data_IF_873925868704
#
_entry.id   IF_873925868704
#
_cell.length_a   1.000
_cell.length_b   1.000
_cell.length_c   1.000
_cell.angle_alpha   90.00
_cell.angle_beta   90.00
_cell.angle_gamma   90.00
#
_symmetry.space_group_name_H-M   'P 1'
#
loop_
_entity.id
_entity.type
_entity.pdbx_description
1 polymer ?
#
# COMPACT_ATOMS: atom_id res chain seq x y z
N UNK A 1 14.14 8.84 6.98
CA UNK A 1 13.37 8.21 6.72
C UNK A 1 11.66 7.90 7.53
N UNK A 2 11.85 8.20 8.45
CA UNK A 2 10.45 8.60 9.49
C UNK A 2 9.74 9.68 8.80
N UNK A 3 9.93 10.46 7.96
CA UNK A 3 9.27 11.60 7.32
C UNK A 3 8.72 11.20 5.70
N UNK A 4 8.92 10.40 5.06
CA UNK A 4 8.55 9.87 3.80
C UNK A 4 7.27 8.96 4.20
N UNK A 5 7.36 8.31 4.79
CA UNK A 5 6.71 7.24 5.44
C UNK A 5 5.20 7.81 6.21
N UNK A 6 5.89 9.34 6.79
CA UNK A 6 4.72 9.81 7.58
C UNK A 6 4.16 10.73 6.47
N UNK A 7 4.70 11.61 5.39
CA UNK A 7 3.60 12.33 4.28
C UNK A 7 2.93 10.92 3.45
N UNK A 8 3.34 10.02 2.82
CA UNK A 8 3.14 8.98 2.22
C UNK A 8 1.09 8.96 2.89
N UNK A 9 0.95 8.11 4.37
CA UNK A 9 0.43 7.76 4.86
C UNK A 9 -0.15 8.70 5.71
N UNK A 10 0.10 10.14 5.46
CA UNK A 10 -0.68 11.42 6.15
C UNK A 10 -1.90 11.96 5.02
N UNK A 11 -1.06 11.68 3.91
CA UNK A 11 -1.59 12.06 2.66
C UNK A 11 -3.27 11.27 2.33
N UNK A 12 -2.51 9.85 2.31
CA UNK A 12 -4.05 9.02 2.27
C UNK A 12 -5.21 8.90 3.38
N UNK A 13 -4.66 9.97 4.92
CA UNK A 13 -5.68 9.82 6.11
C UNK A 13 -6.10 11.03 6.33
N UNK A 14 -6.21 12.42 5.16
CA UNK A 14 -6.49 13.55 5.41
C UNK A 14 -6.93 14.54 4.14
N UNK A 15 -8.38 14.65 4.91
CA UNK A 15 -9.10 15.12 3.63
C UNK A 15 -9.00 16.63 3.92
N UNK A 16 -7.36 17.42 3.54
CA UNK A 16 -7.51 18.88 3.80
C UNK A 16 -6.36 19.26 2.82
N UNK A 17 -7.29 20.20 1.57
CA UNK A 17 -6.91 20.95 0.73
C UNK A 17 -5.62 22.00 0.58
N UNK A 18 -5.08 21.96 2.20
CA UNK A 18 -3.94 22.92 2.38
C UNK A 18 -2.40 22.17 2.28
N UNK A 19 -2.29 21.06 2.54
CA UNK A 19 -1.28 19.99 2.77
C UNK A 19 -0.96 19.56 1.28
N UNK A 20 -1.47 20.00 0.08
CA UNK A 20 -1.02 19.68 -1.30
C UNK A 20 -0.03 20.61 -2.08
N UNK A 21 0.33 21.96 -1.44
CA UNK A 21 0.93 23.02 -1.87
C UNK A 21 2.43 22.83 -1.35
N UNK A 22 3.24 22.27 -0.49
CA UNK A 22 4.44 22.43 0.01
C UNK A 22 5.57 21.29 -0.71
N UNK A 23 4.59 20.23 -1.34
CA UNK A 23 5.51 18.63 -1.71
C UNK A 23 6.29 18.91 -3.23
N UNK A 24 6.17 20.41 -4.11
CA UNK A 24 5.00 20.19 -5.33
C UNK A 24 6.03 20.25 -6.03
N UNK A 25 7.99 20.10 -6.35
CA UNK A 25 8.67 19.76 -7.49
C UNK A 25 9.51 19.57 -7.64
N UNK A 26 10.08 18.53 -6.83
CA UNK A 26 11.15 17.39 -6.94
C UNK A 26 11.37 16.06 -6.15
N UNK A 27 10.22 16.21 -5.01
CA UNK A 27 9.63 15.50 -4.26
C UNK A 27 8.59 14.77 -5.07
N UNK A 28 7.63 15.35 -5.88
CA UNK A 28 6.11 14.79 -6.22
C UNK A 28 6.56 13.64 -7.77
N UNK A 29 7.69 13.92 -8.59
CA UNK A 29 8.56 13.04 -9.45
C UNK A 29 8.59 11.40 -8.42
N UNK A 30 9.58 12.09 -7.38
CA UNK A 30 10.08 10.85 -6.73
C UNK A 30 8.61 9.94 -5.82
N UNK A 31 7.57 10.96 -5.74
CA UNK A 31 6.02 10.37 -4.98
C UNK A 31 5.47 9.81 -6.70
N UNK A 32 5.99 10.11 -7.38
CA UNK A 32 5.19 9.12 -8.66
C UNK A 32 5.74 7.99 -8.98
N UNK A 33 6.89 8.21 -9.20
CA UNK A 33 8.04 6.67 -9.57
C UNK A 33 7.87 5.66 -8.66
N UNK A 34 7.74 6.02 -6.90
CA UNK A 34 8.12 5.19 -5.72
C UNK A 34 6.28 4.84 -5.40
N UNK A 35 5.46 5.61 -5.56
CA UNK A 35 3.93 5.15 -5.82
C UNK A 35 3.83 3.93 -6.76
N UNK A 36 4.29 4.35 -7.96
CA UNK A 36 3.83 2.84 -8.99
C UNK A 36 4.45 1.75 -8.75
N UNK A 37 6.34 2.10 -7.73
CA UNK A 37 6.85 0.83 -7.61
C UNK A 37 5.95 0.09 -6.37
N UNK A 38 5.45 0.75 -5.72
CA UNK A 38 4.80 0.34 -3.99
C UNK A 38 3.30 -0.49 -5.01
N UNK A 39 2.49 -0.10 -5.75
CA UNK A 39 1.55 -0.52 -6.42
C UNK A 39 1.83 -2.07 -7.09
N UNK A 40 3.02 -1.91 -7.70
CA UNK A 40 3.61 -2.69 -8.77
C UNK A 40 3.81 -4.23 -7.96
N UNK A 41 4.25 -3.70 -6.21
CA UNK A 41 4.45 -4.61 -5.74
C UNK A 41 3.68 -5.38 -5.79
N UNK A 42 2.38 -4.44 -4.85
CA UNK A 42 1.32 -5.48 -4.15
C UNK A 42 0.53 -6.38 -5.31
N UNK A 43 0.86 -5.56 -6.52
CA UNK A 43 0.10 -6.65 -7.84
C UNK A 43 0.77 -8.06 -7.99
N UNK A 44 2.08 -7.32 -7.55
CA UNK A 44 3.30 -8.86 -8.01
C UNK A 44 2.84 -10.05 -6.80
N UNK A 45 2.56 -9.20 -5.69
CA UNK A 45 2.75 -10.14 -4.63
C UNK A 45 0.86 -11.04 -4.51
N UNK A 46 -0.01 -10.26 -4.90
CA UNK A 46 -1.36 -10.67 -4.98
C UNK A 46 -1.66 -11.51 -6.06
N UNK A 47 -0.91 -11.56 -7.37
CA UNK A 47 -0.71 -12.44 -8.19
C UNK A 47 -0.29 -13.89 -7.56
N UNK A 48 0.67 -13.59 -6.69
CA UNK A 48 2.15 -14.52 -6.58
C UNK A 48 0.96 -15.25 -5.58
N UNK A 49 -0.32 -15.12 -5.16
CA UNK A 49 -0.97 -16.06 -4.32
C UNK A 49 -2.66 -16.25 -5.19
N UNK A 50 -2.33 -16.03 -6.23
CA UNK A 50 -3.48 -16.62 -7.12
C UNK A 50 -4.64 -15.78 -7.37
N UNK A 51 -4.51 -14.57 -6.87
CA UNK A 51 -5.34 -13.86 -6.67
C UNK A 51 -5.16 -12.21 -7.92
N UNK A 52 -6.04 -12.38 -9.09
CA UNK A 52 -6.19 -11.12 -9.77
C UNK A 52 -5.74 -10.01 -9.19
N UNK A 53 -5.36 -8.90 -9.17
CA UNK A 53 -4.74 -7.47 -9.00
C UNK A 53 -4.09 -6.96 -10.08
N UNK A 54 -4.69 -6.04 -10.56
CA UNK A 54 -4.05 -5.27 -12.26
C UNK A 54 -4.18 -3.97 -11.70
N UNK A 55 -2.68 -3.31 -11.72
CA UNK A 55 -2.61 -1.92 -11.29
C UNK A 55 -2.64 -0.83 -12.36
N UNK A 56 -3.56 -0.33 -12.64
CA UNK A 56 -3.62 0.57 -13.74
C UNK A 56 -2.32 2.31 -13.46
N UNK A 57 -1.58 2.02 -14.20
CA UNK A 57 -1.02 2.88 -13.88
C UNK A 57 -0.73 4.63 -14.27
N UNK A 58 -1.99 4.68 -14.52
CA UNK A 58 -2.55 6.36 -15.09
C UNK A 58 -3.69 7.10 -13.40
N UNK A 59 -3.75 5.88 -12.66
CA UNK A 59 -4.77 5.95 -11.56
C UNK A 59 -4.20 7.55 -10.40
N UNK A 60 -4.45 7.75 -10.11
CA UNK A 60 -4.45 8.58 -8.69
C UNK A 60 -4.39 8.22 -7.60
N UNK A 61 -3.71 8.27 -6.40
CA UNK A 61 -3.20 7.62 -5.10
C UNK A 61 -4.94 7.05 -4.45
N UNK A 62 -5.72 8.02 -5.04
CA UNK A 62 -6.90 7.99 -4.17
C UNK A 62 -7.57 6.74 -4.48
N UNK A 63 -7.89 6.57 -5.73
CA UNK A 63 -8.25 5.91 -6.76
C UNK A 63 -7.03 4.71 -6.33
N UNK A 64 -6.32 4.47 -6.53
CA UNK A 64 -5.80 2.77 -6.17
C UNK A 64 -6.34 2.92 -4.80
N UNK A 65 -5.97 3.81 -3.76
CA UNK A 65 -6.16 3.50 -2.29
C UNK A 65 -7.30 2.71 -2.14
N UNK A 66 -8.86 3.13 -2.74
CA UNK A 66 -9.94 2.49 -2.68
C UNK A 66 -10.26 1.32 -3.81
N UNK A 67 -9.20 1.32 -5.12
CA UNK A 67 -9.23 -0.23 -5.79
C UNK A 67 -8.70 -0.97 -4.31
N UNK A 68 -7.64 -0.80 -4.02
CA UNK A 68 -6.90 -1.84 -2.81
C UNK A 68 -7.70 -2.62 -1.63
N UNK A 69 -8.53 -1.22 -0.99
CA UNK A 69 -9.51 -1.64 -0.07
C UNK A 69 -10.39 -2.06 -0.43
N UNK A 70 -11.08 -2.33 -1.38
CA UNK A 70 -11.99 -2.79 -2.04
C UNK A 70 -11.55 -4.18 -2.85
N UNK A 71 -9.90 -4.42 -3.24
CA UNK A 71 -9.12 -6.03 -3.26
C UNK A 71 -9.35 -6.92 -1.92
N UNK A 72 -9.16 -6.16 -0.89
CA UNK A 72 -8.92 -6.62 0.21
C UNK A 72 -10.02 -6.99 0.91
N UNK A 73 -11.27 -5.94 1.12
CA UNK A 73 -12.47 -6.41 1.25
C UNK A 73 -12.99 -8.13 0.17
N UNK A 74 -12.86 -8.32 -0.66
CA UNK A 74 -13.30 -9.16 -1.61
C UNK A 74 -12.40 -10.29 -0.84
N UNK A 75 -11.19 -10.41 -0.54
CA UNK A 75 -10.02 -11.58 0.10
C UNK A 75 -10.48 -11.68 1.80
N UNK A 76 -11.06 -10.80 2.28
CA UNK A 76 -11.71 -11.13 3.67
C UNK A 76 -12.88 -11.93 3.32
N UNK A 77 -14.09 -11.20 1.97
CA UNK A 77 -15.50 -12.18 2.07
C UNK A 77 -15.13 -13.22 1.35
N UNK A 78 -14.24 -13.44 0.71
CA UNK A 78 -14.18 -14.55 -0.19
C UNK A 78 -13.29 -15.05 -0.66
N UNK A 79 -11.95 -14.99 -0.30
CA UNK A 79 -10.51 -15.23 -0.38
C UNK A 79 -9.63 -15.27 1.39
N UNK A 80 -9.06 -15.96 1.14
CA UNK A 80 -8.17 -15.33 2.25
C UNK A 80 -6.72 -14.45 2.20
N UNK A 81 -7.37 -13.16 3.39
CA UNK A 81 -6.46 -12.35 3.25
C UNK A 81 -5.08 -12.67 3.78
N UNK A 82 -5.15 -13.41 4.58
CA UNK A 82 -3.81 -13.60 5.40
C UNK A 82 -2.42 -14.78 4.63
N UNK A 83 -3.31 -15.24 3.08
CA UNK A 83 -2.39 -15.88 2.36
C UNK A 83 -1.40 -14.00 1.41
N UNK A 84 -1.93 -13.06 1.77
CA UNK A 84 -1.63 -11.96 1.17
C UNK A 84 -0.38 -11.65 1.82
N UNK A 85 -1.10 -11.71 3.56
CA UNK A 85 0.12 -10.83 4.63
C UNK A 85 0.90 -11.83 5.30
N UNK A 86 0.82 -13.22 5.05
CA UNK A 86 1.97 -14.27 5.22
C UNK A 86 3.10 -13.70 3.78
N UNK A 87 2.81 -13.94 2.81
CA UNK A 87 3.49 -13.19 0.90
C UNK A 87 4.42 -11.87 1.58
N UNK A 88 3.56 -11.44 2.45
CA UNK A 88 4.26 -9.84 2.44
C UNK A 88 4.73 -9.98 3.57
N UNK A 89 5.59 -10.65 4.78
CA UNK A 89 6.57 -11.05 5.75
C UNK A 89 5.54 -10.12 6.78
N UNK A 90 3.91 -10.07 6.94
CA UNK A 90 3.72 -9.62 7.91
C UNK A 90 3.68 -10.94 9.31
N UNK A 91 4.01 -10.32 10.55
CA UNK A 91 4.41 -11.20 11.71
C UNK A 91 3.28 -11.74 11.88
N UNK A 92 3.38 -13.23 12.22
CA UNK A 92 2.42 -14.16 12.60
C UNK A 92 1.53 -13.50 14.06
N UNK A 93 2.39 -12.66 14.87
CA UNK A 93 1.48 -12.14 15.45
C UNK A 93 0.08 -11.22 15.30
N UNK A 94 0.37 -10.44 14.32
CA UNK A 94 0.04 -9.37 13.59
C UNK A 94 -1.31 -10.16 13.02
N UNK A 95 -1.09 -11.06 12.30
CA UNK A 95 -2.13 -11.88 11.53
C UNK A 95 -3.16 -12.73 12.47
N UNK A 96 -2.73 -13.12 13.67
CA UNK A 96 -3.73 -13.57 14.81
C UNK A 96 -4.72 -12.04 14.96
N UNK A 97 -4.48 -11.08 14.83
CA UNK A 97 -4.91 -10.13 14.89
C UNK A 97 -6.28 -9.16 13.93
N UNK A 98 -6.39 -10.01 13.38
CA UNK A 98 -6.63 -9.80 11.98
C UNK A 98 -8.05 -9.41 11.69
N UNK A 99 -8.42 -10.06 12.90
CA UNK A 99 -10.69 -10.43 13.01
C UNK A 99 -10.82 -9.13 13.85
N UNK A 100 -9.53 -8.03 14.58
CA UNK A 100 -10.28 -6.87 15.32
C UNK A 100 -9.77 -5.94 14.55
N UNK A 101 -8.84 -5.80 13.35
CA UNK A 101 -8.15 -4.82 12.64
C UNK A 101 -9.61 -4.07 11.53
N UNK A 102 -9.58 -3.12 11.42
CA UNK A 102 -10.56 -2.72 10.07
C UNK A 102 -9.85 -2.71 8.98
N UNK A 103 -10.72 -2.73 7.78
CA UNK A 103 -10.35 -2.98 6.62
C UNK A 103 -8.92 -1.87 6.13
N UNK A 104 -9.16 -0.64 6.49
CA UNK A 104 -8.39 0.58 6.43
C UNK A 104 -6.75 -0.02 7.19
N UNK A 105 -6.61 -0.53 8.21
CA UNK A 105 -5.73 -0.79 9.16
C UNK A 105 -4.84 -1.95 8.34
N UNK A 106 -5.25 -2.81 7.87
CA UNK A 106 -5.46 -3.84 7.07
C UNK A 106 -4.59 -3.23 5.57
N UNK A 107 -5.12 -2.45 4.67
CA UNK A 107 -4.59 -1.68 4.22
C UNK A 107 -3.55 -0.67 4.38
N UNK A 108 -3.20 -0.14 5.26
CA UNK A 108 -2.05 0.57 5.86
C UNK A 108 -0.87 -0.52 6.06
N UNK A 109 -1.25 -1.67 6.73
CA UNK A 109 -0.33 -2.50 7.00
C UNK A 109 0.52 -3.25 5.55
N UNK A 110 -0.28 -3.41 4.20
CA UNK A 110 -0.21 -3.87 3.19
C UNK A 110 0.98 -2.72 2.73
N UNK A 111 0.53 -1.39 2.70
CA UNK A 111 1.05 -0.42 1.99
C UNK A 111 2.42 0.03 2.48
N UNK A 112 2.15 -0.25 4.18
CA UNK A 112 3.72 -0.48 5.00
C UNK A 112 4.99 -0.99 4.52
N UNK A 113 4.10 -2.63 4.34
CA UNK A 113 5.30 -3.65 4.47
C UNK A 113 5.64 -3.14 2.96
N UNK A 114 5.22 -2.86 1.82
CA UNK A 114 5.45 -2.97 0.35
C UNK A 114 6.15 -1.62 0.56
N UNK A 115 5.98 -0.78 0.87
CA UNK A 115 7.37 0.52 0.44
C UNK A 115 8.67 0.16 1.28
N UNK A 116 8.39 -0.64 2.41
CA UNK A 116 9.49 -0.95 3.22
C UNK A 116 10.19 -1.57 2.62
N UNK A 117 9.53 -2.73 1.52
CA UNK A 117 10.50 -3.97 0.53
C UNK A 117 10.92 -3.02 -0.37
N UNK A 118 10.42 -1.70 -1.43
CA UNK A 118 10.73 -1.22 -2.49
C UNK A 118 11.97 -0.01 -1.87
N UNK A 119 11.44 0.38 -0.71
CA UNK A 119 12.99 1.40 -0.17
C UNK A 119 14.04 0.53 -0.02
N UNK A 120 13.96 -0.52 0.06
CA UNK A 120 15.33 -1.12 0.60
C UNK A 120 15.63 -2.06 -0.49
N UNK A 121 14.61 -2.29 -1.35
CA UNK A 121 15.64 -2.42 -3.00
C UNK A 121 16.40 -1.38 -3.86
N UNK A 122 15.76 0.18 -3.67
CA UNK A 122 16.28 1.20 -3.95
C UNK A 122 17.55 1.42 -3.52
N UNK A 123 17.68 0.96 -1.93
CA UNK A 123 19.42 1.00 -1.21
C UNK A 123 20.18 0.19 -1.52
N UNK A 124 19.32 -0.86 -2.12
CA UNK A 124 20.36 -1.53 -2.39
C UNK A 124 20.95 -2.24 -4.04
N UNK A 125 20.68 -1.52 -4.51
CA UNK A 125 19.99 -1.51 -6.18
C UNK A 125 21.42 -1.45 -6.59
#
# INVERSE_FOLDING_TARGET
MKTLVSVLIYSMTSNNSEIQLIVSNSAMELNTDLQLKVFKQIEKDANMIGEEYVVDETQNLLSWWNQLLEFLTELIEFGDVRNLLYRIDVSEVKIRQIGTLTIQDIGILVVKRELEKVLLREKYS
#
